data_IF_150028349624
#
_entry.id   IF_150028349624
#
_cell.length_a   1.000
_cell.length_b   1.000
_cell.length_c   1.000
_cell.angle_alpha   90.00
_cell.angle_beta   90.00
_cell.angle_gamma   90.00
#
_symmetry.space_group_name_H-M   'P 1'
#
loop_
_entity.id
_entity.type
_entity.pdbx_description
1 polymer ?
#
# COMPACT_ATOMS: atom_id res chain seq x y z
N UNK A 1 -10.85 9.62 -1.04
CA UNK A 1 -10.05 8.31 -1.63
C UNK A 1 -8.89 8.14 -2.21
N UNK A 2 -8.03 9.13 -1.77
CA UNK A 2 -6.30 9.01 -2.81
C UNK A 2 -5.36 8.63 -1.80
N UNK A 3 -5.61 8.56 -0.45
CA UNK A 3 -4.48 7.84 0.66
C UNK A 3 -4.28 6.68 0.27
N UNK A 4 -5.49 6.06 0.59
CA UNK A 4 -5.15 4.53 0.42
C UNK A 4 -4.77 4.26 -1.08
N UNK A 5 -4.98 5.22 -2.10
CA UNK A 5 -4.36 4.54 -3.54
C UNK A 5 -2.67 4.56 -3.29
N UNK A 6 -2.21 5.18 -2.66
CA UNK A 6 -0.66 5.84 -2.21
C UNK A 6 -0.41 4.32 -2.39
N UNK A 7 -0.68 4.23 -0.77
CA UNK A 7 0.12 2.46 -0.47
C UNK A 7 -0.21 1.60 -0.54
N UNK A 8 -1.29 1.57 -2.12
CA UNK A 8 -1.09 0.54 -3.20
C UNK A 8 -0.34 0.93 -4.34
N UNK A 9 0.12 1.98 -4.75
CA UNK A 9 1.41 2.52 -5.53
C UNK A 9 2.52 2.24 -4.77
N UNK A 10 2.52 2.35 -3.95
CA UNK A 10 4.20 1.59 -3.42
C UNK A 10 4.10 0.29 -3.60
N UNK A 11 3.09 -0.76 -2.82
CA UNK A 11 2.94 -2.02 -3.12
C UNK A 11 3.23 -2.53 -4.76
N UNK A 12 2.81 -1.92 -5.79
CA UNK A 12 2.88 -2.20 -7.23
C UNK A 12 3.80 -2.00 -7.90
N UNK A 13 4.18 -0.66 -8.10
CA UNK A 13 5.59 -0.21 -8.29
C UNK A 13 6.84 -1.21 -8.99
N UNK A 14 7.26 -2.03 -7.89
CA UNK A 14 8.41 -2.94 -7.90
C UNK A 14 7.82 -3.88 -9.14
N UNK A 15 6.27 -4.34 -9.28
CA UNK A 15 6.36 -5.16 -9.85
C UNK A 15 5.96 -4.72 -11.18
N UNK A 16 5.44 -3.50 -12.08
CA UNK A 16 5.22 -2.93 -12.86
C UNK A 16 6.75 -2.56 -12.78
N UNK A 17 7.79 -2.03 -12.70
CA UNK A 17 9.06 -1.85 -13.11
C UNK A 17 9.87 -2.89 -13.27
N UNK A 18 9.30 -4.53 -12.99
CA UNK A 18 10.24 -5.63 -13.40
C UNK A 18 9.23 -6.40 -14.80
N UNK A 19 7.98 -5.42 -15.01
CA UNK A 19 7.35 -6.04 -15.90
C UNK A 19 7.62 -5.08 -17.67
N UNK A 20 8.64 -4.02 -17.13
CA UNK A 20 9.29 -3.20 -18.16
C UNK A 20 8.40 -1.79 -18.27
N UNK A 21 7.77 -1.45 -17.42
CA UNK A 21 6.49 -0.21 -17.12
C UNK A 21 7.78 0.61 -16.04
N UNK A 22 6.81 2.20 -16.32
CA UNK A 22 7.51 3.25 -14.71
C UNK A 22 7.10 3.05 -13.92
N UNK A 23 7.34 3.93 -12.85
CA UNK A 23 6.37 4.59 -12.29
C UNK A 23 4.76 5.11 -12.16
N UNK A 24 5.42 5.98 -13.16
CA UNK A 24 3.93 6.43 -13.87
C UNK A 24 2.80 5.54 -14.20
N UNK A 25 3.47 4.86 -14.69
CA UNK A 25 2.26 3.81 -15.46
C UNK A 25 1.54 3.27 -14.22
N UNK A 26 2.55 3.42 -12.98
CA UNK A 26 1.94 2.97 -11.32
C UNK A 26 0.85 3.65 -11.17
N UNK A 27 0.66 4.62 -10.54
CA UNK A 27 0.50 5.98 -10.56
C UNK A 27 -1.08 5.91 -11.56
N UNK A 28 -0.89 6.02 -12.37
CA UNK A 28 -2.19 5.55 -13.94
C UNK A 28 -2.86 4.58 -13.60
N UNK A 29 -2.29 3.46 -13.26
CA UNK A 29 -3.52 1.87 -12.93
C UNK A 29 -3.90 2.21 -11.61
N UNK A 30 -3.22 2.73 -10.40
CA UNK A 30 -3.76 2.96 -9.34
C UNK A 30 -4.65 4.14 -8.69
N UNK A 31 -3.86 5.34 -8.68
CA UNK A 31 -4.43 6.58 -8.62
C UNK A 31 -5.36 7.14 -9.52
N UNK A 32 -5.19 7.47 -10.41
CA UNK A 32 -5.73 7.72 -12.10
C UNK A 32 -7.28 6.85 -11.74
N UNK A 33 -7.25 5.47 -12.07
CA UNK A 33 -7.88 4.52 -12.14
C UNK A 33 -8.89 4.68 -10.97
N UNK A 34 -8.59 4.42 -9.68
CA UNK A 34 -9.65 4.94 -8.73
C UNK A 34 -10.09 6.18 -8.60
N UNK A 35 -9.52 7.49 -9.09
CA UNK A 35 -10.52 8.62 -9.29
C UNK A 35 -11.59 8.71 -10.52
N UNK A 36 -11.21 7.54 -11.42
CA UNK A 36 -12.08 7.97 -12.11
C UNK A 36 -13.67 6.96 -11.93
N UNK A 37 -12.95 5.85 -11.45
CA UNK A 37 -14.22 4.96 -11.00
C UNK A 37 -14.89 5.98 -9.61
N UNK A 38 -14.55 5.94 -8.67
CA UNK A 38 -15.12 6.97 -7.74
C UNK A 38 -16.01 8.27 -8.24
N UNK A 39 -15.53 9.36 -9.38
CA UNK A 39 -16.18 10.38 -9.62
C UNK A 39 -17.42 9.76 -10.48
N UNK A 40 -16.98 8.80 -11.65
CA UNK A 40 -18.49 8.01 -12.22
C UNK A 40 -19.24 6.91 -11.71
N UNK A 41 -18.95 6.61 -11.05
CA UNK A 41 -19.96 5.33 -10.52
C UNK A 41 -21.17 5.98 -9.95
N UNK A 42 -22.03 4.75 -10.49
CA UNK A 42 -23.46 4.74 -10.79
C UNK A 42 -24.13 4.54 -9.66
N UNK A 43 -23.02 3.53 -8.87
CA UNK A 43 -23.99 2.46 -7.63
C UNK A 43 -22.88 3.27 -6.46
N UNK A 44 -22.55 3.99 -6.36
CA UNK A 44 -21.51 4.96 -5.00
C UNK A 44 -22.97 4.60 -3.65
N UNK A 45 -22.73 3.92 -2.53
CA UNK A 45 -23.48 3.77 -1.46
C UNK A 45 -22.94 5.49 -0.61
N UNK A 46 -21.87 5.36 -0.67
CA UNK A 46 -21.73 6.80 0.09
C UNK A 46 -22.11 7.87 -0.20
N UNK A 47 -22.03 8.49 -1.64
CA UNK A 47 -22.29 9.44 -2.26
C UNK A 47 -23.41 9.59 -2.85
N UNK A 48 -24.11 8.39 -3.93
CA UNK A 48 -25.03 8.50 -4.84
C UNK A 48 -26.24 8.34 -4.34
N UNK A 49 -25.70 7.31 -3.51
CA UNK A 49 -27.49 6.54 -2.80
C UNK A 49 -27.76 7.18 -1.33
N UNK A 50 -26.90 7.66 -0.89
CA UNK A 50 -27.46 8.62 0.16
C UNK A 50 -27.91 10.04 -0.08
N UNK A 51 -27.42 10.73 -1.31
CA UNK A 51 -27.89 11.78 -1.30
C UNK A 51 -29.25 11.49 -2.13
N UNK A 52 -29.73 10.06 -2.62
CA UNK A 52 -30.68 10.15 -3.41
C UNK A 52 -32.10 9.97 -1.98
N UNK A 53 -31.27 9.59 -0.76
CA UNK A 53 -32.25 8.91 0.26
C UNK A 53 -32.46 10.14 0.83
N UNK A 54 -31.52 11.38 0.59
CA UNK A 54 -31.59 13.18 0.98
C UNK A 54 -32.50 13.48 0.25
N UNK A 55 -32.52 13.34 -1.23
CA UNK A 55 -33.63 13.82 -2.42
C UNK A 55 -34.65 13.45 -2.45
N UNK A 56 -35.01 12.20 -1.83
CA UNK A 56 -36.57 11.61 -1.71
C UNK A 56 -36.75 10.64 -2.91
N UNK A 57 -35.55 10.79 -3.69
CA UNK A 57 -36.07 10.14 -5.22
C UNK A 57 -35.26 8.56 -5.02
N UNK A 58 -36.09 7.34 -5.99
CA UNK A 58 -35.88 6.14 -5.70
C UNK A 58 -34.58 5.41 -6.10
N UNK A 59 -33.91 4.64 -5.32
CA UNK A 59 -32.67 4.53 -4.96
C UNK A 59 -32.11 3.92 -6.48
N UNK A 60 -31.41 4.04 -7.29
CA UNK A 60 -30.30 3.61 -8.53
C UNK A 60 -31.71 4.71 -9.53
N UNK A 61 -32.16 5.11 -9.34
CA UNK A 61 -33.07 6.11 -10.64
C UNK A 61 -31.63 6.78 -11.00
N UNK A 62 -32.22 6.87 -12.42
CA UNK A 62 -31.26 7.54 -13.11
C UNK A 62 -29.49 6.65 -13.76
N UNK A 63 -29.87 5.21 -13.22
CA UNK A 63 -28.55 4.80 -12.99
C UNK A 63 -28.05 4.35 -14.73
N UNK A 64 -29.12 4.31 -15.30
CA UNK A 64 -28.52 4.00 -16.83
C UNK A 64 -27.72 5.00 -17.84
N UNK A 65 -28.13 6.10 -17.44
CA UNK A 65 -26.84 7.27 -17.96
C UNK A 65 -25.58 6.98 -17.21
N UNK A 66 -26.10 7.34 -15.41
CA UNK A 66 -24.80 6.70 -15.05
C UNK A 66 -23.28 5.97 -15.50
N UNK A 67 -24.16 4.61 -16.06
CA UNK A 67 -23.60 3.35 -16.38
C UNK A 67 -22.60 3.89 -17.73
N UNK A 68 -23.67 4.62 -18.53
CA UNK A 68 -23.21 4.76 -19.60
C UNK A 68 -21.73 5.68 -19.70
N UNK A 69 -21.96 7.11 -18.91
CA UNK A 69 -20.97 7.87 -18.33
C UNK A 69 -20.00 7.22 -17.98
N UNK A 70 -20.05 6.48 -16.89
CA UNK A 70 -18.93 4.84 -16.08
C UNK A 70 -18.48 4.73 -17.27
N UNK A 71 -18.72 3.88 -18.06
CA UNK A 71 -18.20 3.46 -19.06
C UNK A 71 -17.37 4.20 -20.20
N UNK A 72 -17.75 5.32 -20.59
CA UNK A 72 -17.42 6.24 -20.93
C UNK A 72 -16.05 6.53 -20.56
N UNK A 73 -16.40 7.12 -19.22
CA UNK A 73 -15.13 7.90 -18.71
C UNK A 73 -13.66 6.72 -18.17
N UNK A 74 -14.12 5.38 -18.19
CA UNK A 74 -12.99 4.29 -18.00
C UNK A 74 -12.63 3.84 -19.05
N UNK A 75 -13.22 3.94 -20.13
CA UNK A 75 -12.58 3.73 -21.64
C UNK A 75 -11.63 4.64 -21.84
N UNK A 76 -11.88 6.00 -21.89
CA UNK A 76 -10.55 7.27 -22.00
C UNK A 76 -9.61 6.71 -21.13
N UNK A 77 -9.73 6.57 -19.78
CA UNK A 77 -8.96 6.26 -18.60
C UNK A 77 -7.83 5.46 -19.02
N UNK A 78 -8.85 4.12 -19.61
CA UNK A 78 -8.02 3.01 -19.87
C UNK A 78 -7.02 2.76 -21.51
N UNK A 79 -7.49 3.66 -22.52
CA UNK A 79 -6.99 3.87 -23.61
C UNK A 79 -5.80 4.86 -23.77
N UNK A 80 -6.03 6.25 -22.77
CA UNK A 80 -4.99 6.82 -22.30
C UNK A 80 -3.83 6.03 -21.73
N UNK A 81 -4.13 4.82 -20.64
CA UNK A 81 -2.93 4.28 -19.48
C UNK A 81 -2.47 3.32 -20.76
N UNK A 82 -3.04 2.72 -21.28
CA UNK A 82 -2.55 1.73 -22.43
C UNK A 82 -1.37 2.26 -23.51
N UNK A 83 -1.99 3.33 -24.09
CA UNK A 83 -0.52 4.10 -24.97
C UNK A 83 -0.27 4.92 -24.19
N UNK A 84 0.05 5.30 -23.22
CA UNK A 84 1.33 5.62 -22.40
C UNK A 84 2.48 4.48 -22.28
N UNK A 85 1.56 3.20 -21.45
CA UNK A 85 2.44 2.48 -20.78
C UNK A 85 3.06 1.60 -22.27
N UNK A 86 2.19 1.55 -23.50
CA UNK A 86 3.30 1.01 -24.60
C UNK A 86 3.95 1.79 -25.18
N UNK A 87 3.95 2.90 -25.43
CA UNK A 87 5.16 3.98 -25.97
C UNK A 87 6.12 4.07 -24.33
N UNK A 88 6.33 3.79 -22.86
CA UNK A 88 7.37 3.72 -22.42
C UNK A 88 7.97 2.31 -22.41
N UNK A 89 7.15 1.25 -22.10
CA UNK A 89 7.32 -0.09 -22.51
C UNK A 89 8.35 -0.41 -23.89
N UNK A 90 7.96 -0.05 -25.00
CA UNK A 90 8.72 0.10 -26.32
C UNK A 90 9.78 0.83 -26.27
N UNK A 91 10.10 2.05 -25.50
CA UNK A 91 11.50 2.69 -25.24
C UNK A 91 11.36 3.66 -23.72
N UNK A 92 12.62 2.99 -22.88
CA UNK A 92 12.34 3.06 -21.35
C UNK A 92 12.89 4.39 -21.59
N UNK A 93 13.88 4.91 -22.14
CA UNK A 93 14.36 6.42 -22.25
C UNK A 93 13.26 7.47 -22.19
N UNK A 94 12.35 7.14 -22.79
CA UNK A 94 10.79 7.84 -22.93
C UNK A 94 10.36 8.50 -21.44
N UNK A 95 10.61 7.35 -20.50
CA UNK A 95 10.17 7.97 -19.11
C UNK A 95 10.65 8.61 -18.56
N UNK A 96 10.75 9.83 -17.89
CA UNK A 96 11.30 11.08 -16.98
C UNK A 96 11.37 10.46 -15.97
N UNK A 97 11.09 9.50 -15.57
CA UNK A 97 11.72 8.87 -13.95
C UNK A 97 12.38 8.13 -14.53
N UNK A 98 13.26 7.93 -15.87
CA UNK A 98 14.28 6.69 -15.72
C UNK A 98 15.02 6.73 -14.33
N UNK A 99 15.48 7.35 -14.20
CA UNK A 99 16.78 7.63 -12.96
C UNK A 99 15.90 7.11 -11.36
N UNK A 100 15.29 7.72 -11.17
CA UNK A 100 14.44 7.67 -9.93
C UNK A 100 13.74 6.43 -9.64
N UNK A 101 13.45 5.20 -11.17
CA UNK A 101 13.03 3.84 -11.59
C UNK A 101 14.28 3.09 -10.91
N UNK A 102 15.41 3.45 -11.20
CA UNK A 102 16.38 2.91 -11.01
C UNK A 102 16.40 2.06 -9.22
N UNK A 103 15.82 2.98 -8.10
CA UNK A 103 15.98 2.80 -6.69
C UNK A 103 14.76 1.26 -6.85
N UNK A 104 13.93 1.18 -7.52
CA UNK A 104 13.05 0.32 -7.73
C UNK A 104 13.16 -0.97 -8.51
N UNK A 105 14.33 -0.51 -9.29
CA UNK A 105 15.12 -1.55 -9.94
C UNK A 105 16.31 -2.32 -9.18
N UNK A 106 16.51 -1.38 -7.87
CA UNK A 106 18.30 -1.92 -7.46
C UNK A 106 17.37 -2.85 -6.50
N UNK A 107 16.04 -2.19 -5.79
CA UNK A 107 15.91 -3.07 -4.52
C UNK A 107 14.97 -4.18 -5.31
N UNK A 108 15.41 -4.95 -5.62
CA UNK A 108 15.17 -6.27 -5.94
C UNK A 108 15.37 -7.13 -4.37
N UNK A 109 13.85 -6.82 -3.87
CA UNK A 109 13.33 -7.46 -2.70
C UNK A 109 13.00 -8.71 -3.25
N UNK A 110 13.73 -9.60 -2.92
CA UNK A 110 12.84 -11.22 -3.31
C UNK A 110 11.70 -11.40 -3.05
N UNK A 111 10.51 -11.13 -4.07
CA UNK A 111 8.92 -11.12 -3.23
C UNK A 111 8.85 -12.73 -2.48
N UNK A 112 9.23 -12.58 -1.00
CA UNK A 112 8.90 -13.57 -0.79
C UNK A 112 7.15 -14.51 -0.93
N UNK A 113 7.60 -15.10 -1.62
CA UNK A 113 6.50 -16.21 -2.08
C UNK A 113 5.73 -16.69 -0.52
N UNK A 114 4.90 -16.20 0.04
CA UNK A 114 4.58 -16.38 1.00
C UNK A 114 2.71 -17.44 0.33
N UNK A 115 3.00 -18.67 1.08
CA UNK A 115 1.89 -19.69 0.89
C UNK A 115 0.65 -18.67 1.34
N UNK A 116 -0.55 -18.45 0.67
CA UNK A 116 -1.19 -18.41 0.62
C UNK A 116 -2.21 -19.34 2.26
N UNK A 117 -2.58 -18.81 2.90
CA UNK A 117 -2.60 -19.76 4.20
C UNK A 117 -4.07 -19.31 4.54
N UNK A 118 -5.01 -20.24 5.53
CA UNK A 118 -5.90 -20.84 5.71
C UNK A 118 -6.70 -19.05 6.32
N UNK A 119 -5.78 -18.68 7.01
CA UNK A 119 -6.23 -17.59 7.44
C UNK A 119 -6.04 -16.08 6.59
N UNK A 120 -5.67 -16.51 5.73
CA UNK A 120 -5.82 -15.20 4.71
C UNK A 120 -6.77 -15.52 3.86
N UNK A 121 -7.37 -16.56 3.74
CA UNK A 121 -8.61 -17.35 2.96
C UNK A 121 -9.96 -16.92 3.76
N UNK A 122 -10.02 -16.98 5.11
CA UNK A 122 -10.51 -16.76 5.87
C UNK A 122 -11.15 -15.47 6.06
N UNK A 123 -10.00 -14.00 6.02
CA UNK A 123 -10.42 -12.70 6.01
C UNK A 123 -10.87 -12.61 4.72
N UNK A 124 -10.61 -12.99 3.79
CA UNK A 124 -10.98 -12.69 2.18
C UNK A 124 -12.40 -12.95 2.20
N UNK A 125 -13.41 -14.09 2.99
CA UNK A 125 -14.58 -14.65 3.18
C UNK A 125 -14.98 -13.40 4.11
N UNK A 126 -14.77 -13.02 4.97
CA UNK A 126 -15.25 -11.96 5.84
C UNK A 126 -15.18 -10.43 5.63
N UNK A 127 -14.34 -10.09 4.70
CA UNK A 127 -14.44 -9.30 3.67
C UNK A 127 -15.51 -9.09 2.34
N UNK A 128 -15.60 -10.35 1.94
CA UNK A 128 -16.94 -10.46 0.54
C UNK A 128 -17.57 -10.58 1.18
N UNK A 129 -18.47 -11.20 2.94
CA UNK A 129 -19.59 -11.18 3.30
C UNK A 129 -19.65 -10.21 4.00
N UNK A 130 -18.76 -9.34 4.54
CA UNK A 130 -18.96 -7.79 4.73
C UNK A 130 -19.43 -7.22 3.71
N UNK A 131 -18.84 -6.83 2.29
CA UNK A 131 -19.59 -6.30 1.06
C UNK A 131 -20.79 -6.78 0.83
N UNK A 132 -21.12 -7.89 1.11
CA UNK A 132 -22.91 -7.72 0.42
C UNK A 132 -23.59 -7.58 1.85
N UNK A 133 -23.35 -7.55 2.76
CA UNK A 133 -24.29 -7.42 3.96
C UNK A 133 -23.89 -5.85 3.60
N UNK A 134 -23.61 -4.85 3.53
CA UNK A 134 -23.31 -3.40 3.32
C UNK A 134 -24.28 -3.14 2.13
N UNK A 135 -24.22 -3.92 1.14
CA UNK A 135 -24.83 -3.27 -0.46
C UNK A 135 -26.27 -3.88 0.36
N UNK A 136 -26.66 -5.38 1.22
CA UNK A 136 -28.30 -5.63 1.20
C UNK A 136 -28.50 -4.83 1.97
N UNK A 137 -28.33 -4.04 3.08
CA UNK A 137 -28.51 -3.13 4.13
C UNK A 137 -28.40 -1.61 3.41
N UNK A 138 -28.34 -1.12 2.56
CA UNK A 138 -27.77 -0.11 1.90
C UNK A 138 -29.06 0.24 0.90
N UNK A 139 -29.51 -0.99 0.18
CA UNK A 139 -30.85 -1.67 -0.69
C UNK A 139 -31.77 -1.41 -0.05
N UNK A 140 -32.06 -2.73 0.83
CA UNK A 140 -33.24 -2.97 1.66
C UNK A 140 -33.52 -1.48 2.69
N UNK A 141 -32.98 -1.88 3.43
CA UNK A 141 -33.25 -1.44 5.26
C UNK A 141 -32.85 0.41 5.01
N UNK A 142 -32.16 0.86 3.81
CA UNK A 142 -31.90 2.00 3.81
C UNK A 142 -31.05 2.49 4.34
N UNK A 143 -29.78 2.25 5.00
CA UNK A 143 -29.08 1.98 5.95
C UNK A 143 -28.32 3.37 6.06
N UNK A 144 -28.26 3.84 6.81
CA UNK A 144 -26.96 5.21 6.57
C UNK A 144 -25.57 5.23 7.54
N UNK A 145 -25.18 6.17 7.53
CA UNK A 145 -23.86 6.38 7.78
C UNK A 145 -23.81 5.69 9.06
N UNK A 146 -24.37 5.56 10.70
CA UNK A 146 -24.36 4.74 11.56
C UNK A 146 -24.18 3.44 11.63
N UNK A 147 -25.44 2.67 10.51
CA UNK A 147 -25.25 1.37 10.44
C UNK A 147 -23.82 0.95 9.79
N UNK A 148 -23.66 1.58 8.58
CA UNK A 148 -22.48 1.38 7.71
C UNK A 148 -21.25 1.17 8.80
N UNK A 149 -20.85 2.22 9.21
CA UNK A 149 -19.95 2.59 10.29
C UNK A 149 -19.49 1.07 11.01
N UNK A 150 -21.18 0.67 11.82
CA UNK A 150 -21.28 -0.17 13.02
C UNK A 150 -20.51 -1.82 12.05
N UNK A 151 -21.37 -1.98 10.55
CA UNK A 151 -20.41 -2.93 10.04
C UNK A 151 -19.27 -2.96 10.00
N UNK A 152 -18.58 -2.06 9.41
CA UNK A 152 -16.98 -2.25 9.21
C UNK A 152 -16.66 -1.81 10.49
N UNK A 153 -17.01 -1.99 11.54
CA UNK A 153 -16.38 -1.97 12.95
C UNK A 153 -16.18 -3.09 13.42
N UNK A 154 -17.76 -3.84 13.31
CA UNK A 154 -17.51 -5.08 13.22
C UNK A 154 -16.24 -6.13 12.22
N UNK A 155 -16.12 -5.73 11.31
CA UNK A 155 -15.41 -6.66 10.35
C UNK A 155 -13.84 -6.08 10.97
N UNK A 156 -13.56 -4.92 10.96
CA UNK A 156 -12.46 -4.90 11.83
C UNK A 156 -11.92 -5.77 13.03
N UNK A 157 -13.04 -5.86 13.98
CA UNK A 157 -12.71 -7.03 14.98
C UNK A 157 -12.16 -8.12 14.79
N UNK A 158 -13.63 -8.83 13.88
CA UNK A 158 -13.48 -10.24 13.24
C UNK A 158 -12.23 -10.22 12.48
N UNK A 159 -11.81 -9.61 11.77
CA UNK A 159 -10.39 -9.66 10.85
C UNK A 159 -9.17 -9.44 11.94
N UNK A 160 -9.47 -8.73 13.21
CA UNK A 160 -8.05 -8.64 14.01
C UNK A 160 -8.27 -10.06 14.79
N UNK A 161 -8.98 -10.47 15.40
CA UNK A 161 -9.43 -11.41 15.78
C UNK A 161 -8.89 -13.17 14.60
N UNK A 162 -8.79 -12.85 13.83
CA UNK A 162 -8.71 -13.69 12.65
C UNK A 162 -6.74 -13.90 12.67
N UNK A 163 -6.82 -12.49 12.74
CA UNK A 163 -5.04 -12.38 12.30
C UNK A 163 -4.46 -12.93 13.97
N UNK A 164 -5.08 -12.56 14.87
CA UNK A 164 -4.76 -13.13 16.24
C UNK A 164 -4.70 -15.09 16.57
N UNK A 165 -5.84 -15.57 15.84
CA UNK A 165 -5.92 -17.08 16.20
C UNK A 165 -5.05 -17.60 14.72
N UNK A 166 -5.11 -17.15 13.50
CA UNK A 166 -3.92 -17.42 12.78
C UNK A 166 -3.07 -16.61 12.32
N UNK A 167 -1.69 -16.42 13.21
CA UNK A 167 -1.08 -15.83 12.43
C UNK A 167 -0.41 -16.17 11.05
N UNK A 168 0.02 -15.04 10.43
CA UNK A 168 0.41 -14.63 9.01
C UNK A 168 2.31 -16.07 9.17
N UNK A 169 1.78 -16.68 8.53
CA UNK A 169 3.20 -17.77 8.55
C UNK A 169 4.55 -16.81 8.62
N UNK A 170 5.17 -16.92 9.10
CA UNK A 170 6.73 -15.68 9.03
C UNK A 170 7.38 -16.97 8.47
N UNK A 171 7.85 -16.53 6.91
CA UNK A 171 9.07 -17.63 6.44
C UNK A 171 10.37 -17.27 7.37
N UNK A 172 11.14 -17.78 7.49
CA UNK A 172 12.77 -17.86 8.04
C UNK A 172 13.05 -17.18 7.32
N UNK A 173 12.99 -16.78 5.98
CA UNK A 173 13.42 -15.53 5.30
C UNK A 173 13.50 -14.14 6.19
N UNK A 174 12.41 -14.02 6.71
CA UNK A 174 11.84 -13.12 7.71
C UNK A 174 12.28 -12.67 8.60
N UNK A 175 12.68 -13.73 9.29
CA UNK A 175 12.70 -14.28 10.72
C UNK A 175 14.77 -14.21 10.50
N UNK A 176 15.19 -14.57 9.90
CA UNK A 176 16.74 -14.04 9.16
C UNK A 176 17.15 -12.84 9.33
N UNK A 177 16.41 -12.58 8.20
CA UNK A 177 16.30 -10.85 8.02
C UNK A 177 16.41 -9.81 9.24
N UNK A 178 15.55 -9.94 10.01
CA UNK A 178 15.02 -8.97 11.26
C UNK A 178 16.73 -9.77 12.19
N UNK A 179 16.86 -10.72 12.42
CA UNK A 179 17.90 -11.13 13.43
C UNK A 179 19.42 -11.06 12.88
N UNK A 180 19.31 -11.15 11.49
CA UNK A 180 20.69 -10.30 10.65
C UNK A 180 20.94 -8.47 10.91
N UNK A 181 19.29 -7.70 10.83
CA UNK A 181 19.22 -6.28 11.03
C UNK A 181 19.75 -5.78 12.52
N UNK A 182 19.45 -6.74 12.77
CA UNK A 182 19.46 -6.64 14.83
C UNK A 182 20.88 -7.30 14.83
N UNK A 183 21.79 -8.09 14.32
CA UNK A 183 23.25 -8.53 14.80
C UNK A 183 23.92 -7.65 14.10
N UNK A 184 23.40 -6.80 12.77
CA UNK A 184 24.33 -5.74 12.29
C UNK A 184 24.22 -4.34 12.86
N UNK A 185 23.43 -3.83 13.84
CA UNK A 185 22.81 -2.65 14.23
C UNK A 185 24.15 -3.00 15.97
N UNK A 186 24.11 -4.32 16.17
CA UNK A 186 24.77 -4.92 17.06
C UNK A 186 26.38 -4.42 17.18
N UNK A 187 26.77 -5.17 16.06
CA UNK A 187 27.97 -4.83 15.41
C UNK A 187 28.75 -3.16 15.69
N UNK A 188 27.86 -2.79 14.91
CA UNK A 188 27.91 -0.99 14.51
C UNK A 188 27.91 -0.43 15.97
N UNK A 189 27.60 -0.72 16.91
CA UNK A 189 27.47 -0.17 18.70
C UNK A 189 28.66 -0.62 18.84
N UNK A 190 29.26 -2.16 18.55
CA UNK A 190 30.26 -2.42 18.95
C UNK A 190 31.34 -1.72 18.68
N UNK A 191 31.35 -1.95 17.60
CA UNK A 191 32.77 -1.01 16.83
C UNK A 191 32.58 0.92 16.89
N UNK A 192 31.29 1.18 17.45
CA UNK A 192 31.26 2.50 17.71
C UNK A 192 31.71 2.56 19.25
N UNK A 193 31.65 1.64 20.55
CA UNK A 193 31.92 1.63 21.73
C UNK A 193 33.63 1.33 21.55
N UNK A 194 34.23 0.57 20.45
CA UNK A 194 35.73 0.52 20.66
C UNK A 194 36.20 1.86 20.26
N UNK A 195 35.80 1.92 19.43
CA UNK A 195 36.59 3.62 18.89
C UNK A 195 36.08 4.32 19.48
N UNK A 196 35.12 4.57 20.61
CA UNK A 196 35.13 5.57 21.70
C UNK A 196 36.35 5.53 22.47
N UNK A 197 36.44 4.14 23.16
CA UNK A 197 37.43 3.49 24.28
C UNK A 197 38.71 3.82 23.58
N UNK A 198 39.31 3.25 22.13
CA UNK A 198 40.55 3.99 21.69
C UNK A 198 40.86 5.10 21.63
N UNK A 199 39.65 6.12 21.32
CA UNK A 199 39.90 7.51 21.62
C UNK A 199 40.27 7.93 22.50
N UNK A 200 39.44 8.01 23.96
CA UNK A 200 39.53 8.30 25.10
C UNK A 200 40.84 7.59 25.88
N UNK A 201 41.23 6.50 25.29
CA UNK A 201 43.27 5.69 25.90
C UNK A 201 43.94 6.43 25.72
N UNK A 202 43.65 7.05 24.04
CA UNK A 202 44.54 8.06 22.95
C UNK A 202 44.55 9.39 23.64
N UNK A 203 43.62 9.72 23.76
CA UNK A 203 43.77 11.00 24.68
C UNK A 203 44.03 10.98 26.31
N UNK A 204 44.15 10.18 26.98
CA UNK A 204 44.98 10.11 28.04
C UNK A 204 46.07 9.53 28.42
N UNK A 205 46.82 8.92 27.08
CA UNK A 205 48.16 9.21 26.74
C UNK A 205 48.88 10.41 26.94
N UNK A 206 48.25 11.42 25.64
CA UNK A 206 48.45 12.27 24.86
C UNK A 206 49.10 13.58 26.72
N UNK A 207 47.74 13.06 27.54
CA UNK A 207 47.59 14.19 28.97
C UNK A 207 48.58 13.99 29.50
N UNK A 208 48.94 12.57 30.05
CA UNK A 208 50.01 11.63 30.66
C UNK A 208 51.14 12.39 30.37
N UNK A 209 51.92 12.40 28.68
CA UNK A 209 52.88 12.67 28.26
C UNK A 209 53.40 14.16 28.51
N UNK A 210 52.57 15.06 28.33
CA UNK A 210 52.80 16.56 28.40
C UNK A 210 53.03 17.23 29.99
N UNK A 211 52.61 15.86 30.63
CA UNK A 211 52.79 16.16 32.72
C UNK A 211 54.12 15.78 32.93
N UNK A 212 54.52 14.59 31.97
CA UNK A 212 56.48 14.68 32.15
C UNK A 212 57.59 15.31 31.83
N UNK A 213 56.99 16.31 30.37
CA UNK A 213 57.44 17.49 30.09
C UNK A 213 58.15 18.50 30.57
N UNK A 214 57.11 18.98 32.04
CA UNK A 214 57.30 20.05 32.27
C UNK A 214 57.32 20.12 33.89
N UNK A 215 58.30 18.77 33.86
CA UNK A 215 58.86 18.17 35.44
C UNK A 215 60.53 18.22 35.01
#
# INVERSE_FOLDING_TARGET
>A
MGEEAVAFAIIIAPLMVRLGYDSITTVLVTYIATQIGFASSWMNPFCVVVAQGIAGVPVLSGSGLRIVVWIVATLIGLVFTLVYASRVKKNPQLSRVHESDRYFREQQDEVVQRPFTFGDWLVLLVLTGVMIWVVWGVIVHAWFIPEIASQFFTMGVVIGLIGVIFPPQRNDSQRNGVLIYRRGENDDRARAAGRFCQRHSAAGRQRRSRRTQRA
#
